data_IF_451734395029
#
_entry.id   IF_451734395029
#
_cell.length_a   1.000
_cell.length_b   1.000
_cell.length_c   1.000
_cell.angle_alpha   90.00
_cell.angle_beta   90.00
_cell.angle_gamma   90.00
#
_symmetry.space_group_name_H-M   'P 1'
#
loop_
_entity.id
_entity.type
_entity.pdbx_description
1 polymer ?
#
# COMPACT_ATOMS: atom_id res chain seq x y z
N UNK A 1 10.40 8.94 14.84
CA UNK A 1 9.81 9.19 13.81
C UNK A 1 8.98 9.03 12.82
N UNK A 2 8.49 8.83 11.64
CA UNK A 2 7.42 7.83 10.78
C UNK A 2 8.42 7.39 9.72
N UNK A 3 9.55 8.50 9.04
CA UNK A 3 10.20 7.80 8.21
C UNK A 3 11.64 7.14 8.34
N UNK A 4 12.03 6.71 9.60
CA UNK A 4 12.69 5.72 10.04
C UNK A 4 12.05 4.45 10.00
N UNK A 5 10.44 4.08 9.50
CA UNK A 5 9.53 2.69 9.89
C UNK A 5 9.80 2.63 8.24
N UNK A 6 9.92 3.59 7.22
CA UNK A 6 10.20 3.40 5.95
C UNK A 6 11.58 2.78 5.29
N UNK A 7 12.41 3.84 6.10
CA UNK A 7 14.02 3.26 6.13
C UNK A 7 14.33 1.71 6.09
N UNK A 8 13.61 1.59 7.60
CA UNK A 8 14.02 -0.04 8.19
C UNK A 8 13.50 -1.21 7.26
N UNK A 9 12.35 -0.71 6.43
CA UNK A 9 11.76 -1.53 5.46
C UNK A 9 12.13 -1.63 4.14
N UNK A 10 12.88 -0.93 3.68
CA UNK A 10 13.80 -0.90 2.58
C UNK A 10 14.92 -1.28 2.71
N UNK A 11 15.47 -0.99 4.08
CA UNK A 11 16.46 -1.84 4.53
C UNK A 11 16.36 -3.64 4.72
N UNK A 12 14.99 -3.68 4.95
CA UNK A 12 15.08 -5.38 5.02
C UNK A 12 14.96 -5.81 4.19
N UNK A 13 14.50 -5.08 2.69
CA UNK A 13 14.22 -5.83 1.43
C UNK A 13 15.37 -6.24 0.45
N UNK A 14 16.59 -4.77 1.39
CA UNK A 14 18.02 -4.17 0.38
C UNK A 14 18.77 -5.67 1.29
N UNK A 15 18.78 -5.73 2.24
CA UNK A 15 19.18 -6.99 3.00
C UNK A 15 19.23 -8.47 2.35
N UNK A 16 17.38 -8.14 2.16
CA UNK A 16 17.28 -9.76 1.13
C UNK A 16 17.60 -10.34 -0.13
N UNK A 17 18.29 -9.03 -1.03
CA UNK A 17 18.47 -9.31 -2.34
C UNK A 17 20.21 -9.26 -1.85
N UNK A 18 20.85 -8.91 -1.09
CA UNK A 18 22.16 -8.79 -1.04
C UNK A 18 22.59 -9.79 -0.32
N UNK A 19 21.71 -10.85 0.27
CA UNK A 19 21.59 -12.24 1.35
C UNK A 19 21.48 -13.17 -0.22
N UNK A 20 21.10 -13.12 -1.36
CA UNK A 20 20.72 -13.60 -2.25
C UNK A 20 19.47 -14.62 -2.09
N UNK A 21 18.72 -14.22 -1.00
CA UNK A 21 17.25 -14.58 -0.47
C UNK A 21 16.35 -14.69 -1.66
N UNK A 22 16.19 -13.39 -2.51
CA UNK A 22 15.34 -13.04 -3.72
C UNK A 22 16.24 -11.89 -4.57
N UNK A 23 15.75 -11.59 -5.34
CA UNK A 23 16.02 -10.34 -6.26
C UNK A 23 14.82 -9.33 -6.73
N UNK A 24 15.13 -8.28 -7.05
CA UNK A 24 13.95 -7.17 -7.34
C UNK A 24 12.67 -7.96 -8.18
N UNK A 25 13.16 -8.11 -9.09
CA UNK A 25 11.62 -8.63 -9.60
C UNK A 25 10.73 -9.66 -9.49
N UNK A 26 11.73 -10.67 -8.05
CA UNK A 26 10.79 -11.32 -7.18
C UNK A 26 10.76 -11.29 -6.44
N UNK A 27 10.71 -10.19 -5.86
CA UNK A 27 10.02 -9.51 -4.06
C UNK A 27 9.03 -8.78 -4.53
N UNK A 28 8.26 -9.41 -3.51
CA UNK A 28 6.76 -8.49 -3.57
C UNK A 28 6.78 -8.20 -1.72
N UNK A 29 6.14 -6.85 -1.81
CA UNK A 29 6.13 -6.40 -0.54
C UNK A 29 4.27 -6.10 -0.10
N UNK A 30 3.99 -6.35 0.96
CA UNK A 30 2.76 -6.38 1.13
C UNK A 30 2.48 -5.72 2.97
N UNK A 31 1.59 -5.11 3.23
CA UNK A 31 0.96 -4.67 4.25
C UNK A 31 -0.34 -3.93 4.75
N UNK A 32 -0.94 -4.19 5.60
CA UNK A 32 -2.64 -4.15 5.95
C UNK A 32 -3.05 -3.29 7.33
N UNK A 33 -3.33 -2.04 6.62
CA UNK A 33 -3.93 -0.40 7.74
C UNK A 33 -2.79 0.26 7.82
N UNK A 34 -1.76 0.59 8.97
CA UNK A 34 -0.78 1.62 8.98
C UNK A 34 0.14 0.98 7.77
N UNK A 35 0.24 -0.86 7.95
CA UNK A 35 0.96 -1.35 6.67
C UNK A 35 0.95 -1.32 5.51
N UNK A 36 -0.59 -0.70 4.74
CA UNK A 36 -0.87 -0.35 3.54
C UNK A 36 0.04 0.95 3.26
N UNK A 37 -0.59 1.85 4.15
CA UNK A 37 0.66 3.10 4.38
C UNK A 37 2.26 3.08 4.44
N UNK A 38 2.92 1.81 5.25
CA UNK A 38 3.91 1.54 4.61
C UNK A 38 4.40 1.25 3.04
N UNK A 39 3.20 0.00 2.72
CA UNK A 39 3.78 -0.45 1.64
C UNK A 39 3.51 1.01 0.29
N UNK A 40 2.52 1.62 0.82
CA UNK A 40 2.43 3.23 -0.36
C UNK A 40 3.56 3.96 -0.65
N UNK A 41 3.71 3.98 0.84
CA UNK A 41 5.05 4.90 1.56
C UNK A 41 6.12 4.56 0.61
N UNK A 42 6.55 3.51 0.72
CA UNK A 42 7.81 2.63 0.21
C UNK A 42 7.80 2.18 -0.92
N UNK A 43 6.62 1.94 -1.71
CA UNK A 43 6.20 1.51 -3.20
C UNK A 43 6.51 3.06 -3.93
N UNK A 44 5.99 4.44 -3.32
CA UNK A 44 6.48 5.57 -3.99
C UNK A 44 7.91 6.39 -4.20
N UNK A 45 8.95 5.58 -2.73
CA UNK A 45 9.97 6.28 -2.33
C UNK A 45 10.96 5.24 -3.20
N UNK A 46 10.52 3.80 -3.18
CA UNK A 46 11.81 3.16 -4.16
C UNK A 46 11.08 2.46 -5.08
N UNK A 47 10.16 2.87 -6.20
CA UNK A 47 9.81 2.08 -6.91
C UNK A 47 10.56 0.57 -7.75
N UNK A 48 11.70 0.98 -7.85
CA UNK A 48 12.63 0.93 -8.19
C UNK A 48 13.27 -0.94 -7.64
N UNK A 49 12.45 -0.97 -6.32
CA UNK A 49 13.36 -2.39 -5.70
C UNK A 49 12.18 -3.07 -5.62
N UNK A 50 11.14 -3.06 -5.88
CA UNK A 50 10.22 -4.05 -5.89
C UNK A 50 9.67 -4.51 -7.39
N UNK A 51 9.40 -6.33 -7.55
CA UNK A 51 8.40 -6.73 -8.42
C UNK A 51 6.95 -6.53 -8.01
N UNK A 52 6.53 -6.56 -7.23
CA UNK A 52 5.28 -6.46 -6.62
C UNK A 52 4.70 -5.58 -5.62
N UNK A 53 3.69 -4.71 -5.04
CA UNK A 53 3.13 -4.40 -4.42
C UNK A 53 1.49 -4.83 -3.42
N UNK A 54 1.55 -4.93 -2.50
CA UNK A 54 -0.04 -5.49 -1.94
C UNK A 54 -0.03 -3.99 -0.35
N UNK A 55 -0.66 -3.27 -1.17
CA UNK A 55 -1.28 -2.26 0.09
C UNK A 55 -2.72 -2.71 0.15
N UNK A 56 -3.32 -3.20 1.51
CA UNK A 56 -4.17 -3.73 1.95
C UNK A 56 -5.07 -2.59 2.66
N UNK A 57 -6.23 -2.15 2.67
CA UNK A 57 -6.93 -1.45 3.35
C UNK A 57 -5.92 -0.06 4.34
N UNK A 58 -5.02 1.02 3.43
CA UNK A 58 -4.12 1.36 3.90
C UNK A 58 -4.88 2.91 4.20
N UNK A 59 -4.18 3.88 5.02
CA UNK A 59 -4.26 5.05 5.18
C UNK A 59 -3.38 6.00 4.15
N UNK A 60 -3.53 6.20 2.66
CA UNK A 60 -2.99 6.60 1.96
C UNK A 60 -3.01 8.08 1.60
N UNK A 61 -4.05 8.59 2.44
CA UNK A 61 -3.91 10.29 2.56
C UNK A 61 -4.18 10.97 3.87
N UNK A 62 -2.42 11.00 4.57
CA UNK A 62 -2.25 11.76 5.65
C UNK A 62 -2.35 12.94 5.90
N UNK A 63 -3.15 13.68 4.42
CA UNK A 63 -2.86 15.15 4.84
C UNK A 63 -4.86 15.07 5.41
N UNK A 64 -5.28 14.13 4.97
CA UNK A 64 -6.96 14.35 5.27
C UNK A 64 -7.48 13.16 6.01
N UNK A 65 -6.32 11.87 6.34
CA UNK A 65 -7.14 10.89 7.26
C UNK A 65 -8.02 11.46 8.53
N UNK A 66 -7.52 12.21 9.44
CA UNK A 66 -8.22 12.67 10.40
C UNK A 66 -10.02 13.18 10.13
N UNK A 67 -10.49 13.29 8.84
CA UNK A 67 -11.85 13.87 8.54
C UNK A 67 -12.64 12.78 8.22
N UNK A 68 -12.32 11.51 8.24
CA UNK A 68 -12.85 10.18 8.15
C UNK A 68 -13.04 9.70 9.10
N UNK A 69 -14.58 8.97 9.44
CA UNK A 69 -14.41 7.86 10.64
C UNK A 69 -13.74 7.82 11.85
N UNK A 70 -12.85 7.07 11.93
CA UNK A 70 -12.25 6.56 13.34
C UNK A 70 -10.35 7.47 13.31
N UNK A 71 -10.63 8.23 12.21
CA UNK A 71 -8.97 8.40 11.52
C UNK A 71 -8.40 9.34 12.74
N UNK A 72 -9.20 10.17 13.44
CA UNK A 72 -9.15 11.56 14.33
C UNK A 72 -7.96 10.67 15.70
N UNK A 73 -8.36 9.67 16.18
CA UNK A 73 -8.01 8.66 17.00
C UNK A 73 -6.27 8.67 16.76
N UNK A 74 -5.94 8.66 15.40
CA UNK A 74 -4.75 8.40 14.69
C UNK A 74 -3.76 9.49 15.06
N UNK A 75 -4.28 10.29 15.04
CA UNK A 75 -3.20 11.66 15.69
C UNK A 75 -1.97 11.09 16.58
N UNK A 76 -1.96 10.82 17.31
CA UNK A 76 -1.36 10.29 18.63
C UNK A 76 -0.13 9.95 17.83
N UNK A 77 -0.03 9.22 16.48
CA UNK A 77 0.42 7.95 15.81
C UNK A 77 1.44 8.79 14.50
N UNK A 78 0.38 9.57 14.16
CA UNK A 78 0.54 10.46 12.96
C UNK A 78 1.04 11.57 13.19
N UNK A 79 0.36 12.38 13.67
CA UNK A 79 0.21 14.08 14.27
C UNK A 79 -0.57 14.29 13.35
N UNK A 80 -1.23 16.02 13.99
CA UNK A 80 -2.23 16.22 13.49
C UNK A 80 -2.08 17.22 11.73
N UNK A 81 -3.05 17.05 10.84
CA UNK A 81 -2.48 17.32 9.61
C UNK A 81 -2.73 18.87 9.48
N UNK A 82 -4.03 19.72 10.43
CA UNK A 82 -3.76 21.33 11.11
C UNK A 82 -3.03 21.33 11.81
N UNK A 83 -2.31 21.34 12.17
CA UNK A 83 -1.22 21.95 12.90
C UNK A 83 0.18 22.03 11.28
N UNK A 84 0.68 23.54 11.01
CA UNK A 84 1.48 23.07 9.90
C UNK A 84 2.93 22.96 10.39
N UNK A 85 3.49 22.30 10.91
CA UNK A 85 4.59 21.69 11.37
C UNK A 85 4.36 20.05 11.66
N UNK A 86 3.58 19.33 11.65
CA UNK A 86 3.38 18.28 11.50
C UNK A 86 2.92 17.59 10.04
N UNK A 87 1.50 18.71 9.59
CA UNK A 87 1.62 18.62 7.96
C UNK A 87 3.00 18.75 6.68
N UNK A 88 4.03 19.34 7.20
CA UNK A 88 4.81 19.38 6.58
C UNK A 88 5.25 17.51 6.48
N UNK A 89 5.72 17.42 7.80
CA UNK A 89 6.16 15.87 7.99
C UNK A 89 5.24 14.90 7.17
N UNK A 90 3.62 15.07 7.14
CA UNK A 90 2.85 13.91 6.83
C UNK A 90 2.73 14.15 5.39
N UNK A 91 2.86 15.33 4.24
CA UNK A 91 2.80 15.56 3.30
C UNK A 91 3.75 14.82 3.14
N UNK A 92 5.56 15.08 3.20
CA UNK A 92 6.72 14.58 2.58
C UNK A 92 6.04 12.99 2.26
N UNK A 93 5.93 12.13 3.21
CA UNK A 93 5.73 10.81 3.09
C UNK A 93 4.19 10.21 2.55
N UNK A 94 3.11 11.04 2.30
CA UNK A 94 1.40 10.44 2.68
C UNK A 94 1.38 10.35 0.67
N UNK A 95 1.40 8.58 0.92
CA UNK A 95 1.33 7.58 -0.58
C UNK A 95 0.95 8.04 -1.28
N UNK A 96 -0.30 9.00 -1.12
CA UNK A 96 -1.50 9.68 -2.41
C UNK A 96 -0.65 11.06 -3.31
N UNK A 97 0.22 11.68 -2.33
CA UNK A 97 0.49 12.87 -2.48
C UNK A 97 1.89 12.89 -3.28
N UNK A 98 2.59 11.77 -2.91
CA UNK A 98 3.78 11.51 -3.24
C UNK A 98 3.92 10.25 -4.10
N UNK A 99 3.16 10.07 -4.94
CA UNK A 99 3.15 10.06 -6.44
C UNK A 99 3.42 10.34 -7.62
N UNK A 100 4.19 10.35 -8.37
CA UNK A 100 4.88 10.59 -9.50
C UNK A 100 4.98 10.74 -11.06
N UNK A 101 4.02 11.06 -11.32
CA UNK A 101 4.14 11.01 -12.99
C UNK A 101 4.88 10.38 -13.77
N UNK A 102 5.26 9.70 -14.35
CA UNK A 102 6.00 9.18 -15.66
C UNK A 102 6.53 7.80 -15.17
N UNK A 103 6.33 7.53 -13.78
CA UNK A 103 7.09 6.60 -13.41
C UNK A 103 6.65 4.63 -13.88
N UNK A 104 8.33 4.16 -13.71
CA UNK A 104 7.14 2.58 -14.12
C UNK A 104 7.07 1.92 -12.68
N UNK A 105 5.61 2.19 -12.20
CA UNK A 105 5.68 1.35 -10.65
C UNK A 105 5.34 0.12 -11.01
N UNK A 106 6.07 -0.83 -10.25
CA UNK A 106 5.75 -2.56 -10.04
C UNK A 106 4.17 -2.51 -9.89
N UNK A 107 4.21 -3.79 -9.97
CA UNK A 107 2.87 -4.53 -10.52
C UNK A 107 1.72 -4.37 -8.97
N UNK A 108 1.05 -3.45 -8.84
CA UNK A 108 0.30 -3.27 -7.74
C UNK A 108 -0.62 -3.88 -7.64
N UNK A 109 -1.61 -4.71 -6.51
CA UNK A 109 -2.99 -4.85 -6.93
C UNK A 109 -3.60 -3.68 -4.82
N UNK A 110 -4.00 -3.17 -4.98
CA UNK A 110 -4.48 -1.91 -3.51
C UNK A 110 -5.61 -3.47 -3.47
N UNK A 111 -5.96 -2.90 -2.25
CA UNK A 111 -7.37 -4.25 -1.82
C UNK A 111 -7.75 -3.90 -0.85
N UNK A 112 -9.04 -3.26 -0.57
CA UNK A 112 -9.92 -2.72 0.26
C UNK A 112 -11.19 -3.45 0.31
N UNK A 113 -12.09 -3.00 1.61
CA UNK A 113 -13.55 -3.48 1.57
C UNK A 113 -14.58 -2.19 1.33
N UNK A 114 -15.54 -2.59 0.66
CA UNK A 114 -16.89 -1.57 0.74
C UNK A 114 -17.20 -1.18 1.65
N UNK A 115 -17.36 -1.84 3.32
CA UNK A 115 -17.98 -1.42 4.20
C UNK A 115 -16.75 -1.17 5.49
N UNK A 116 -16.00 -1.31 5.02
CA UNK A 116 -14.63 -0.66 5.87
C UNK A 116 -14.93 0.52 6.50
N UNK A 117 -15.64 0.88 8.08
CA UNK A 117 -15.70 1.80 8.62
C UNK A 117 -14.39 2.24 9.96
N UNK A 118 -13.23 1.80 9.56
CA UNK A 118 -11.94 1.71 10.43
C UNK A 118 -11.28 2.42 9.62
N UNK A 119 -10.99 2.15 8.22
CA UNK A 119 -9.78 2.70 7.32
C UNK A 119 -10.50 2.96 6.18
N UNK A 120 -11.11 4.26 6.04
CA UNK A 120 -12.18 4.66 4.80
C UNK A 120 -11.61 4.48 3.96
N UNK A 121 -12.37 3.74 2.25
CA UNK A 121 -12.12 3.00 1.65
C UNK A 121 -11.84 4.26 0.38
N UNK A 122 -11.88 5.27 0.50
CA UNK A 122 -11.93 5.99 -0.16
C UNK A 122 -10.19 6.99 -0.35
N UNK A 123 -9.52 6.09 0.88
CA UNK A 123 -7.95 5.96 0.65
C UNK A 123 -7.03 4.96 -0.50
N UNK A 124 -7.94 3.99 -0.76
CA UNK A 124 -7.63 3.13 -1.56
C UNK A 124 -8.05 3.04 -2.98
N UNK A 125 -8.71 4.00 -2.98
CA UNK A 125 -9.40 4.67 -4.41
C UNK A 125 -8.44 5.23 -5.01
N UNK A 126 -8.95 7.00 -4.16
CA UNK A 126 -7.96 7.80 -5.18
C UNK A 126 -6.44 7.17 -5.29
N UNK A 127 -5.70 6.81 -3.98
CA UNK A 127 -4.56 6.08 -4.30
C UNK A 127 -4.32 5.22 -5.70
N UNK A 128 -5.30 3.98 -5.73
CA UNK A 128 -5.09 3.48 -6.95
C UNK A 128 -5.49 4.46 -8.30
N UNK A 129 -6.33 4.96 -8.11
CA UNK A 129 -6.56 6.23 -9.13
C UNK A 129 -5.20 6.91 -9.73
N UNK A 130 -5.08 7.41 -8.89
CA UNK A 130 -3.44 8.68 -9.34
C UNK A 130 -2.37 7.66 -9.63
N UNK A 131 -2.37 6.11 -8.75
CA UNK A 131 -1.61 5.61 -9.20
C UNK A 131 -1.19 4.97 -10.85
N UNK A 132 -2.79 4.73 -11.13
CA UNK A 132 -2.95 4.15 -12.81
C UNK A 132 -2.66 5.40 -13.37
N UNK A 133 -2.95 7.12 -13.45
CA UNK A 133 -3.01 7.87 -13.55
C UNK A 133 -1.24 8.50 -13.82
N UNK A 134 -0.53 8.10 -12.88
CA UNK A 134 1.03 8.42 -13.01
C UNK A 134 2.06 7.13 -13.63
N UNK A 135 1.38 5.57 -13.98
CA UNK A 135 2.08 4.71 -14.93
C UNK A 135 2.41 5.07 -15.46
N UNK A 136 3.66 4.86 -15.95
CA UNK A 136 4.54 4.75 -17.34
C UNK A 136 4.77 3.49 -17.84
N UNK A 137 5.16 2.17 -16.80
CA UNK A 137 5.43 1.27 -17.22
C UNK A 137 4.38 0.34 -17.96
N UNK A 138 4.25 -1.05 -18.30
CA UNK A 138 3.49 -1.89 -18.46
C UNK A 138 2.93 -2.72 -17.52
N UNK A 139 3.64 -2.59 -16.26
CA UNK A 139 3.30 -3.34 -15.08
C UNK A 139 1.63 -2.93 -14.70
N UNK A 140 0.59 -3.94 -14.43
CA UNK A 140 -0.79 -3.56 -14.09
C UNK A 140 -0.84 -2.85 -12.76
N UNK A 141 -1.72 -1.93 -12.50
CA UNK A 141 -2.08 -1.20 -11.06
C UNK A 141 -3.80 -1.48 -10.90
N UNK A 142 -4.28 -2.67 -10.14
CA UNK A 142 -5.32 -3.04 -9.93
C UNK A 142 -5.82 -2.49 -8.14
N UNK A 143 -6.98 -2.45 -8.23
CA UNK A 143 -7.97 -2.12 -7.12
C UNK A 143 -8.76 -3.55 -7.31
N UNK A 144 -8.67 -4.15 -6.02
CA UNK A 144 -9.82 -5.36 -5.21
C UNK A 144 -10.89 -4.95 -4.50
N UNK A 145 -11.73 -4.60 -4.29
CA UNK A 145 -13.05 -4.37 -3.65
C UNK A 145 -13.91 -5.27 -3.23
N UNK A 146 -13.67 -5.24 -1.90
CA UNK A 146 -14.30 -6.60 -0.98
C UNK A 146 -15.89 -6.39 -0.81
N UNK A 147 -16.45 -7.24 -1.16
CA UNK A 147 -18.36 -6.23 -0.93
C UNK A 147 -18.39 -7.30 0.38
N UNK A 148 -19.32 -6.65 1.14
CA UNK A 148 -20.40 -7.25 2.10
C UNK A 148 -18.88 -7.44 3.36
N UNK A 149 -17.62 -6.64 3.02
CA UNK A 149 -16.55 -6.51 4.57
C UNK A 149 -16.29 -5.83 5.08
N UNK A 150 -16.17 -5.33 5.80
CA UNK A 150 -15.19 -4.57 6.98
C UNK A 150 -13.53 -4.53 6.65
N UNK A 151 -13.33 -3.82 7.60
CA UNK A 151 -11.06 -3.62 7.57
C UNK A 151 -11.16 -5.19 8.03
N UNK A 152 -11.62 -6.01 8.20
CA UNK A 152 -10.95 -7.63 8.12
C UNK A 152 -11.58 -7.92 8.95
N UNK A 153 -11.76 -7.78 10.74
CA UNK A 153 -12.53 -8.99 11.54
C UNK A 153 -14.08 -9.10 10.93
N UNK A 154 -14.49 -10.67 11.40
CA UNK A 154 -15.57 -11.14 11.17
C UNK A 154 -15.66 -11.41 9.22
N UNK A 155 -14.35 -11.41 8.11
CA UNK A 155 -14.65 -12.13 7.38
C UNK A 155 -14.79 -13.55 7.07
N UNK A 156 -15.74 -13.62 6.48
CA UNK A 156 -16.23 -15.18 6.14
C UNK A 156 -14.95 -15.96 5.36
N UNK A 157 -14.49 -17.33 6.00
CA UNK A 157 -13.55 -17.76 5.48
C UNK A 157 -13.52 -18.17 4.17
N UNK A 158 -14.62 -18.13 2.88
CA UNK A 158 -14.93 -18.49 1.95
C UNK A 158 -14.03 -17.02 1.06
N UNK A 159 -14.41 -15.77 1.85
CA UNK A 159 -13.96 -14.49 1.08
C UNK A 159 -12.50 -14.38 1.71
N UNK A 160 -11.95 -15.34 2.75
CA UNK A 160 -10.37 -15.22 2.75
C UNK A 160 -9.61 -16.10 1.71
N UNK A 161 -10.26 -17.44 1.77
CA UNK A 161 -9.77 -18.29 0.75
C UNK A 161 -10.14 -17.55 -0.81
N UNK A 162 -11.09 -16.90 -1.22
CA UNK A 162 -10.76 -15.95 -2.24
C UNK A 162 -9.82 -14.54 -2.62
N UNK A 163 -9.92 -13.72 -1.42
CA UNK A 163 -8.70 -12.83 -1.58
C UNK A 163 -7.33 -13.74 -1.47
N UNK A 164 -7.09 -14.62 -1.06
CA UNK A 164 -5.65 -14.97 -0.75
C UNK A 164 -5.56 -15.86 -1.87
N UNK A 165 -6.45 -16.64 -2.65
CA UNK A 165 -6.20 -16.92 -4.16
C UNK A 165 -5.94 -15.81 -4.97
N UNK A 166 -6.25 -15.14 -4.97
CA UNK A 166 -6.56 -13.66 -6.16
C UNK A 166 -5.01 -12.77 -5.51
N UNK A 167 -4.34 -12.92 -4.72
CA UNK A 167 -3.53 -12.23 -4.09
C UNK A 167 -2.18 -13.36 -4.43
N UNK A 168 -2.10 -14.39 -4.34
CA UNK A 168 -1.11 -15.13 -5.21
C UNK A 168 -1.51 -15.48 -6.37
N UNK A 169 -2.55 -15.68 -6.86
CA UNK A 169 -2.09 -15.63 -8.57
C UNK A 169 -1.99 -14.28 -8.99
N UNK A 170 -2.46 -13.29 -8.37
CA UNK A 170 -1.58 -12.19 -8.99
C UNK A 170 0.02 -12.08 -8.56
N UNK A 171 0.61 -12.83 -7.71
CA UNK A 171 2.06 -12.66 -7.78
C UNK A 171 2.80 -13.35 -8.49
N UNK A 172 1.81 -14.73 -8.28
CA UNK A 172 2.60 -15.73 -9.22
C UNK A 172 2.95 -15.48 -11.06
N UNK A 173 1.69 -14.79 -11.42
CA UNK A 173 1.69 -14.31 -12.59
C UNK A 173 2.61 -13.09 -12.57
N UNK A 174 2.83 -11.63 -11.79
CA UNK A 174 3.77 -10.22 -11.97
C UNK A 174 5.04 -11.05 -11.98
N UNK A 175 5.53 -11.64 -10.66
CA UNK A 175 6.73 -12.14 -10.69
C UNK A 175 7.31 -13.24 -11.50
N UNK A 176 6.27 -13.62 -12.49
CA UNK A 176 7.40 -14.91 -13.25
C UNK A 176 7.34 -16.20 -12.52
N UNK A 177 6.47 -16.69 -11.63
CA UNK A 177 6.47 -17.32 -10.81
C UNK A 177 6.30 -18.94 -11.54
N UNK A 178 6.87 -20.04 -11.94
CA UNK A 178 6.30 -21.04 -12.55
C UNK A 178 5.63 -22.21 -11.32
N UNK A 179 4.42 -22.23 -12.06
CA UNK A 179 3.58 -23.37 -10.73
C UNK A 179 4.40 -25.12 -11.55
N UNK A 180 4.74 -25.83 -10.70
CA UNK A 180 4.69 -27.22 -11.17
C UNK A 180 3.73 -28.20 -11.22
#
# INVERSE_FOLDING_TARGET
KKQNVFDDFIAAAEFLIANKYTSTPKLAIQGGSNGGLLVGAVLNQRPDLFGAALPAVGVMDMVRFTEFTVGAAWKSDYGDPKDPKEFAALYAYSPLHNIKKGTKYPATMVTTADTDDRVFPAHSFKYAAALQDAQAGDKPILIRIETKAGHGAGKPTSKQIEEQADIYGFLVKSLGIKMQ
#
